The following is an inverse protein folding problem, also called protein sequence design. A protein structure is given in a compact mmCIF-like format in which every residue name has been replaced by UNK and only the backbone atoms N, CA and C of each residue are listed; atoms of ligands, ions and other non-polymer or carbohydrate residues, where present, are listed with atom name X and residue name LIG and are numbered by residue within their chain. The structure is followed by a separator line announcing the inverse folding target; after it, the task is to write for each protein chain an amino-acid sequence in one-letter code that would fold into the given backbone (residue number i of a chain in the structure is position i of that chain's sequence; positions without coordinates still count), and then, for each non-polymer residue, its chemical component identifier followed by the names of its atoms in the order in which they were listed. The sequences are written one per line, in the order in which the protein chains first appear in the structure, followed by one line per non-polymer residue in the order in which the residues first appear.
data_IF_588837308796
#
_entry.id   IF_588837308796
#
_cell.length_a   1.000
_cell.length_b   1.000
_cell.length_c   1.000
_cell.angle_alpha   90.00
_cell.angle_beta   90.00
_cell.angle_gamma   90.00
#
_symmetry.space_group_name_H-M   'P 1'
#
loop_
_entity.id
_entity.type
_entity.pdbx_description
1 polymer ?
#
# COMPACT_ATOMS: atom_id res chain seq x y z
N UNK A 1 -4.97 -17.26 28.90
CA UNK A 1 -4.72 -17.89 27.74
C UNK A 1 -4.37 -17.06 26.82
N UNK A 2 -2.86 -17.27 26.88
CA UNK A 2 -1.62 -16.29 25.77
C UNK A 2 -1.75 -16.85 24.42
N UNK A 3 -2.21 -15.94 23.30
CA UNK A 3 -2.73 -16.02 21.83
C UNK A 3 -1.35 -15.67 21.40
N UNK A 4 -0.37 -16.66 21.08
CA UNK A 4 0.80 -16.87 20.39
C UNK A 4 0.53 -16.52 19.04
N UNK A 5 1.31 -15.17 18.22
CA UNK A 5 0.90 -14.72 17.18
C UNK A 5 2.49 -15.60 16.58
N UNK A 6 1.71 -16.60 15.96
CA UNK A 6 2.24 -17.29 14.88
C UNK A 6 2.95 -16.44 13.38
N UNK A 7 4.46 -16.33 14.13
CA UNK A 7 5.50 -15.67 12.95
C UNK A 7 5.32 -17.01 11.89
N UNK A 8 4.89 -15.89 10.36
CA UNK A 8 4.70 -16.77 9.74
C UNK A 8 6.09 -17.20 8.34
N UNK A 9 6.76 -17.56 8.91
CA UNK A 9 8.54 -17.56 8.05
C UNK A 9 8.07 -18.27 6.82
N UNK A 10 8.38 -17.40 5.49
CA UNK A 10 8.00 -17.36 4.23
C UNK A 10 9.01 -18.84 4.13
N UNK A 11 9.11 -19.69 3.84
CA UNK A 11 10.36 -20.70 2.76
C UNK A 11 11.21 -20.11 2.28
N UNK A 12 12.55 -20.14 2.40
CA UNK A 12 13.99 -19.51 1.81
C UNK A 12 13.61 -20.29 0.04
N UNK A 13 13.53 -19.76 -0.75
CA UNK A 13 13.33 -20.19 -2.48
C UNK A 13 14.62 -20.74 -2.60
N UNK A 14 15.11 -21.68 -3.23
CA UNK A 14 16.84 -22.21 -3.25
C UNK A 14 17.36 -20.86 -4.63
N UNK A 15 18.45 -20.49 -4.20
CA UNK A 15 19.49 -19.56 -5.02
C UNK A 15 19.44 -20.37 -6.29
N UNK A 16 18.96 -19.43 -7.37
CA UNK A 16 20.05 -19.33 -8.53
C UNK A 16 19.85 -18.19 -9.03
N UNK A 17 20.86 -17.05 -8.94
CA UNK A 17 21.17 -15.49 -9.35
C UNK A 17 21.58 -15.44 -10.37
N UNK A 18 20.71 -15.21 -11.71
CA UNK A 18 20.91 -14.63 -13.02
C UNK A 18 21.93 -13.01 -12.40
N UNK A 19 22.87 -12.97 -12.80
CA UNK A 19 23.74 -11.85 -12.85
C UNK A 19 23.13 -10.31 -14.03
N UNK A 20 22.17 -9.57 -12.93
CA UNK A 20 21.19 -8.85 -13.65
C UNK A 20 22.62 -7.60 -13.83
N UNK A 21 22.21 -6.69 -14.89
CA UNK A 21 23.25 -5.26 -15.13
C UNK A 21 23.40 -4.55 -13.90
N UNK A 22 24.62 -3.81 -13.73
CA UNK A 22 25.04 -3.28 -12.99
C UNK A 22 23.84 -2.00 -12.16
N UNK A 23 23.52 -1.78 -10.96
CA UNK A 23 22.68 -0.54 -10.80
C UNK A 23 23.64 0.43 -10.95
N UNK A 24 23.12 1.37 -11.71
CA UNK A 24 23.38 2.55 -11.38
C UNK A 24 23.17 3.66 -10.13
N UNK A 25 24.64 3.91 -9.85
CA UNK A 25 24.92 4.38 -8.18
C UNK A 25 24.42 5.67 -8.08
N UNK A 26 22.63 5.72 -8.50
CA UNK A 26 22.44 7.27 -8.51
C UNK A 26 21.21 7.22 -7.10
N UNK A 27 22.34 7.66 -5.94
CA UNK A 27 21.41 7.53 -4.86
C UNK A 27 20.57 9.14 -5.07
N UNK A 28 19.16 8.64 -4.92
CA UNK A 28 18.31 9.66 -5.36
C UNK A 28 18.34 11.12 -4.54
N UNK A 29 18.25 12.22 -5.47
CA UNK A 29 19.06 13.65 -4.86
C UNK A 29 17.15 13.54 -3.45
N UNK A 30 18.25 14.19 -2.61
CA UNK A 30 17.98 14.44 -1.10
C UNK A 30 17.82 16.42 -2.07
N UNK A 31 16.66 17.05 -1.91
CA UNK A 31 16.90 17.93 -1.96
C UNK A 31 18.19 18.96 -1.30
N UNK A 32 18.22 19.76 -2.30
CA UNK A 32 19.62 20.30 -2.17
C UNK A 32 19.77 21.55 -1.55
N UNK A 33 18.70 21.62 0.01
CA UNK A 33 19.10 23.04 0.70
C UNK A 33 17.76 22.81 1.66
N UNK A 34 18.01 23.21 3.36
CA UNK A 34 16.64 23.62 3.91
C UNK A 34 15.56 24.22 3.08
N UNK A 35 14.34 23.50 3.70
CA UNK A 35 13.19 24.11 3.58
C UNK A 35 12.90 25.25 4.31
N UNK A 36 12.30 26.08 3.58
CA UNK A 36 11.78 27.17 3.88
C UNK A 36 11.00 27.40 5.10
N UNK A 37 11.51 28.31 6.00
CA UNK A 37 10.28 28.55 7.27
C UNK A 37 9.64 29.46 7.72
N UNK A 38 9.02 30.03 8.16
CA UNK A 38 8.60 30.93 8.75
C UNK A 38 8.99 31.28 9.84
N UNK A 39 9.02 32.76 10.43
CA UNK A 39 9.77 33.34 11.13
C UNK A 39 9.17 32.70 12.69
N UNK A 40 8.17 31.98 13.06
CA UNK A 40 8.27 30.95 14.23
C UNK A 40 8.84 29.81 13.81
N UNK A 41 9.77 29.27 12.78
CA UNK A 41 10.04 28.52 12.33
C UNK A 41 9.31 26.80 12.20
N UNK A 42 8.17 27.33 11.95
CA UNK A 42 7.04 26.08 10.67
C UNK A 42 7.84 26.35 9.41
N UNK A 43 7.12 25.32 8.88
CA UNK A 43 7.32 25.49 7.31
C UNK A 43 5.84 25.88 7.36
N UNK A 44 5.74 27.21 6.22
CA UNK A 44 4.33 27.69 6.01
C UNK A 44 3.94 26.65 5.06
N UNK A 45 2.55 27.15 4.96
CA UNK A 45 1.49 26.17 4.90
C UNK A 45 1.89 25.53 3.08
N UNK A 46 1.74 27.04 2.63
CA UNK A 46 1.99 27.21 0.78
C UNK A 46 3.64 26.57 0.30
N UNK A 47 4.60 26.20 1.36
CA UNK A 47 5.39 25.57 1.01
C UNK A 47 5.40 23.93 1.22
N UNK A 48 4.69 24.21 2.48
CA UNK A 48 4.34 22.78 2.53
C UNK A 48 3.55 21.91 1.67
N UNK A 49 2.03 22.31 1.21
CA UNK A 49 1.86 21.78 0.11
C UNK A 49 2.25 21.61 -0.96
N UNK A 50 2.85 22.41 -1.45
CA UNK A 50 3.77 22.28 -2.58
C UNK A 50 4.81 21.70 -2.99
N UNK A 51 5.67 21.30 -1.83
CA UNK A 51 6.54 20.33 -1.46
C UNK A 51 6.24 18.79 -1.33
N UNK A 52 4.98 18.55 -0.37
CA UNK A 52 4.72 17.40 -0.25
C UNK A 52 3.77 16.68 -1.28
N UNK A 53 3.01 17.68 -1.57
CA UNK A 53 2.17 17.64 -2.82
C UNK A 53 3.08 17.19 -3.54
N UNK A 54 3.78 17.59 -4.37
CA UNK A 54 5.20 16.74 -5.27
C UNK A 54 5.25 15.35 -5.13
N UNK A 55 6.17 15.22 -3.68
CA UNK A 55 6.41 14.12 -3.55
C UNK A 55 5.77 12.99 -3.22
N UNK A 56 4.40 13.58 -2.97
CA UNK A 56 3.27 12.31 -2.73
C UNK A 56 2.49 11.91 -4.40
N UNK A 57 2.28 13.36 -4.97
CA UNK A 57 1.98 13.08 -6.50
C UNK A 57 3.10 12.24 -7.42
N UNK A 58 4.49 12.28 -7.22
CA UNK A 58 5.37 11.65 -7.81
C UNK A 58 5.67 10.37 -7.37
N UNK A 59 4.78 9.90 -5.99
CA UNK A 59 4.47 8.33 -5.60
C UNK A 59 4.14 7.83 -5.96
N UNK A 60 2.31 8.08 -6.24
CA UNK A 60 0.88 8.19 -6.68
C UNK A 60 1.14 7.55 -7.99
N UNK A 61 2.23 8.65 -8.57
CA UNK A 61 2.59 8.23 -9.85
C UNK A 61 3.21 6.78 -10.12
N UNK A 62 4.53 6.77 -9.64
CA UNK A 62 4.96 5.32 -9.44
C UNK A 62 4.08 3.87 -9.44
N UNK A 63 3.06 4.12 -8.29
CA UNK A 63 2.47 2.75 -8.63
C UNK A 63 1.32 2.80 -9.27
N UNK A 64 1.09 3.93 -10.01
CA UNK A 64 0.44 4.21 -11.11
C UNK A 64 0.40 3.36 -12.59
N UNK A 65 2.01 3.38 -12.34
CA UNK A 65 2.52 3.18 -13.29
C UNK A 65 2.70 1.90 -13.65
N UNK A 66 3.24 1.37 -12.03
CA UNK A 66 3.42 -0.04 -11.59
C UNK A 66 2.21 -0.91 -12.32
N UNK A 67 0.96 -0.57 -11.70
CA UNK A 67 -0.28 -0.76 -12.06
C UNK A 67 -0.81 -1.03 -13.47
N UNK A 68 -0.43 0.23 -14.24
CA UNK A 68 -1.11 -0.16 -15.66
C UNK A 68 0.37 -1.15 -16.34
N UNK A 69 1.50 -1.21 -15.95
CA UNK A 69 2.43 -1.86 -16.67
C UNK A 69 1.60 -3.88 -16.34
N UNK A 70 1.51 -3.89 -15.50
CA UNK A 70 0.38 -5.72 -15.16
C UNK A 70 -0.44 -5.36 -15.59
N UNK A 71 -1.27 -4.08 -16.86
CA UNK A 71 -2.76 -4.44 -16.98
C UNK A 71 -3.81 -4.43 -16.16
N UNK A 72 -3.68 -3.79 -14.99
CA UNK A 72 -4.67 -3.28 -14.05
C UNK A 72 -4.71 -1.94 -13.41
N UNK A 73 -6.10 -1.65 -13.12
CA UNK A 73 -6.38 -0.32 -12.56
C UNK A 73 -5.39 -0.50 -10.66
N UNK A 74 -5.28 0.85 -10.63
CA UNK A 74 -4.36 0.96 -8.84
C UNK A 74 -5.32 -0.04 -8.29
N UNK A 75 -6.74 -0.28 -7.88
CA UNK A 75 -7.21 -0.60 -6.97
C UNK A 75 -7.16 -1.81 -7.23
N UNK A 76 -7.36 -2.84 -8.54
CA UNK A 76 -7.24 -3.92 -8.83
C UNK A 76 -5.43 -4.54 -8.53
N UNK A 77 -5.07 -3.76 -8.70
CA UNK A 77 -3.50 -4.14 -8.16
C UNK A 77 -2.99 -4.47 -6.65
N UNK A 78 -3.69 -3.18 -5.74
CA UNK A 78 -3.26 -3.11 -4.28
C UNK A 78 -4.15 -4.41 -4.18
N UNK A 79 -5.67 -4.31 -4.55
CA UNK A 79 -6.32 -5.45 -3.64
C UNK A 79 -5.82 -7.05 -4.37
N UNK A 80 -5.18 -7.08 -5.01
CA UNK A 80 -4.39 -8.49 -5.55
C UNK A 80 -3.15 -8.57 -4.57
N UNK A 81 -2.37 -7.54 -4.34
CA UNK A 81 -1.35 -8.09 -3.32
C UNK A 81 -1.68 -7.50 -1.85
N UNK A 82 -3.29 -6.92 -1.67
CA UNK A 82 -3.73 -7.25 -0.32
C UNK A 82 -4.30 -8.44 0.48
N UNK A 83 -4.73 -9.44 -0.42
CA UNK A 83 -5.14 -10.83 -0.92
C UNK A 83 -3.80 -11.82 -0.30
N UNK A 84 -2.79 -11.49 -1.63
CA UNK A 84 -1.98 -12.21 -0.92
C UNK A 84 -1.08 -11.89 -0.31
N UNK A 85 -0.86 -10.93 0.34
CA UNK A 85 -0.57 -9.86 2.00
C UNK A 85 -0.86 -10.72 3.41
N UNK A 86 -2.20 -11.26 3.07
CA UNK A 86 -3.33 -12.27 3.92
C UNK A 86 -3.04 -13.86 3.96
N UNK A 87 -1.77 -14.25 3.08
CA UNK A 87 -2.35 -15.48 2.96
C UNK A 87 -3.41 -16.16 1.78
N UNK A 88 -3.35 -15.58 0.38
CA UNK A 88 -4.05 -16.14 -0.77
C UNK A 88 -5.70 -15.43 -0.41
N UNK A 89 -6.45 -15.71 0.95
CA UNK A 89 -7.16 -15.06 1.06
C UNK A 89 -7.52 -13.99 2.30
N UNK A 90 -8.71 -13.44 1.88
CA UNK A 90 -9.16 -12.22 3.00
C UNK A 90 -10.50 -12.13 3.09
N UNK A 91 -11.48 -11.70 3.99
CA UNK A 91 -12.88 -11.67 4.28
C UNK A 91 -13.05 -9.94 3.29
N UNK A 92 -14.13 -10.46 2.56
CA UNK A 92 -14.50 -8.58 2.00
C UNK A 92 -14.59 -7.57 2.94
N UNK A 93 -15.02 -8.14 4.35
CA UNK A 93 -14.98 -7.09 5.15
C UNK A 93 -13.27 -6.05 5.69
N UNK A 94 -12.33 -7.21 6.19
CA UNK A 94 -11.19 -6.85 6.03
C UNK A 94 -10.56 -6.22 5.36
N UNK A 95 -10.81 -6.45 4.33
CA UNK A 95 -10.53 -5.52 2.74
C UNK A 95 -11.10 -4.35 2.79
N UNK A 96 -12.03 -4.29 2.46
CA UNK A 96 -12.98 -2.75 2.87
C UNK A 96 -11.98 -1.78 4.44
N UNK A 97 -12.16 -2.48 5.23
CA UNK A 97 -11.69 -1.61 6.62
C UNK A 97 -10.00 -1.40 6.33
N UNK A 98 -9.06 -2.27 5.77
CA UNK A 98 -7.60 -2.06 5.87
C UNK A 98 -6.99 -0.71 4.80
N UNK A 99 -7.81 -1.32 3.32
CA UNK A 99 -7.77 -0.16 2.52
C UNK A 99 -9.32 0.74 1.99
N UNK A 100 -10.10 1.26 3.73
CA UNK A 100 -10.69 2.57 2.90
C UNK A 100 -11.28 2.44 1.89
N UNK A 101 -11.59 1.19 1.24
CA UNK A 101 -12.32 0.94 0.08
C UNK A 101 -14.19 1.40 0.24
N UNK A 102 -14.68 2.00 -0.49
CA UNK A 102 -16.49 1.63 -0.89
C UNK A 102 -16.97 0.09 -1.38
N UNK A 103 -18.06 -0.30 -0.56
CA UNK A 103 -17.96 -1.35 -0.78
C UNK A 103 -18.43 -1.42 -2.55
N UNK A 104 -18.79 -0.41 -2.80
CA UNK A 104 -19.14 -0.16 -4.39
C UNK A 104 -17.45 -0.63 -5.40
N UNK A 105 -16.82 0.30 -4.73
CA UNK A 105 -15.44 0.72 -5.53
C UNK A 105 -14.88 -1.29 -5.78
N UNK A 106 -14.54 -2.16 -4.18
CA UNK A 106 -14.39 -2.82 -4.03
C UNK A 106 -15.16 -4.18 -5.09
N UNK A 107 -16.65 -4.37 -4.99
CA UNK A 107 -17.02 -4.75 -5.73
C UNK A 107 -17.29 -5.12 -7.11
N UNK A 108 -16.79 -3.67 -7.80
CA UNK A 108 -16.31 -3.24 -9.00
C UNK A 108 -15.00 -4.05 -9.24
N UNK A 109 -14.49 -4.26 -8.50
CA UNK A 109 -12.52 -4.31 -8.58
C UNK A 109 -12.58 -6.10 -9.04
N UNK A 110 -13.51 -6.34 -7.58
CA UNK A 110 -13.34 -7.50 -7.56
C UNK A 110 -13.79 -8.63 -8.89
N UNK A 111 -15.09 -7.97 -9.60
CA UNK A 111 -15.65 -8.24 -10.86
C UNK A 111 -14.61 -8.45 -11.96
N UNK A 112 -13.64 -7.19 -11.91
CA UNK A 112 -12.82 -6.99 -13.01
C UNK A 112 -11.67 -8.46 -12.75
N UNK A 113 -10.98 -8.58 -11.39
CA UNK A 113 -10.72 -9.65 -10.94
C UNK A 113 -10.91 -10.68 -11.45
N UNK A 114 -11.98 -11.16 -11.16
CA UNK A 114 -12.92 -12.40 -11.22
C UNK A 114 -12.87 -12.61 -12.71
N UNK A 115 -13.51 -11.69 -13.99
CA UNK A 115 -13.74 -11.74 -15.28
C UNK A 115 -12.00 -12.15 -15.34
N UNK A 116 -10.90 -11.96 -15.23
CA UNK A 116 -9.67 -11.98 -15.36
C UNK A 116 -9.06 -13.20 -14.88
N UNK A 117 -9.87 -14.56 -13.84
CA UNK A 117 -9.97 -15.46 -13.43
C UNK A 117 -8.82 -15.45 -12.38
N UNK A 118 -8.44 -14.41 -11.58
CA UNK A 118 -7.17 -14.32 -11.08
C UNK A 118 -7.72 -14.61 -9.63
N UNK A 119 -9.00 -13.95 -9.01
CA UNK A 119 -9.63 -14.16 -7.65
C UNK A 119 -10.96 -15.08 -8.30
N UNK A 120 -11.75 -15.70 -6.63
CA UNK A 120 -12.70 -16.27 -6.76
C UNK A 120 -13.53 -15.81 -5.13
N UNK A 121 -14.39 -15.66 -5.52
CA UNK A 121 -15.63 -15.17 -4.33
C UNK A 121 -16.46 -16.02 -3.47
N UNK A 122 -16.25 -16.66 -2.51
CA UNK A 122 -17.28 -17.66 -1.97
C UNK A 122 -17.91 -16.90 -0.61
N UNK A 123 -18.50 -17.56 0.13
CA UNK A 123 -19.08 -17.23 1.37
C UNK A 123 -18.50 -17.65 2.28
N UNK A 124 -18.45 -17.39 3.45
CA UNK A 124 -17.66 -17.90 4.77
C UNK A 124 -18.36 -19.22 5.24
N UNK A 125 -17.19 -20.09 5.84
CA UNK A 125 -18.45 -20.94 6.18
C UNK A 125 -19.22 -20.93 7.30
N UNK A 126 -20.57 -21.48 7.29
CA UNK A 126 -21.61 -20.51 8.14
C UNK A 126 -22.35 -19.26 8.05
N UNK A 127 -21.90 -18.70 7.22
CA UNK A 127 -22.49 -18.04 6.99
C UNK A 127 -23.52 -17.37 5.74
N UNK A 128 -24.55 -17.09 5.62
CA UNK A 128 -24.87 -16.39 4.34
C UNK A 128 -24.79 -14.93 3.80
N UNK A 129 -24.00 -14.33 4.65
CA UNK A 129 -23.32 -12.80 4.39
C UNK A 129 -22.32 -12.36 4.23
N UNK A 130 -21.48 -13.03 4.87
CA UNK A 130 -20.09 -13.14 4.73
C UNK A 130 -19.54 -13.97 3.89
N UNK A 131 -18.86 -12.89 2.87
CA UNK A 131 -17.94 -13.26 2.45
C UNK A 131 -16.58 -13.05 2.03
N UNK A 132 -15.75 -14.28 1.34
CA UNK A 132 -14.04 -14.29 1.27
C UNK A 132 -13.47 -14.24 -0.08
N UNK A 133 -12.74 -13.62 -0.52
CA UNK A 133 -12.43 -13.42 -2.06
C UNK A 133 -10.97 -14.37 -1.61
N UNK A 134 -10.64 -15.10 -2.56
CA UNK A 134 -8.97 -16.00 -2.66
C UNK A 134 -8.30 -16.31 -4.29
N UNK A 135 -6.93 -15.87 -4.06
CA UNK A 135 -6.48 -16.18 -5.16
C UNK A 135 -6.03 -17.50 -6.11
N UNK A 136 -7.33 -17.21 -7.22
CA UNK A 136 -6.91 -18.58 -7.81
C UNK A 136 -5.66 -19.02 -8.13
N UNK A 137 -5.58 -20.64 -8.79
CA UNK A 137 -4.29 -20.87 -9.07
C UNK A 137 -3.57 -19.38 -9.88
N UNK A 138 -4.17 -19.31 -10.94
CA UNK A 138 -3.68 -18.14 -12.17
C UNK A 138 -3.61 -16.63 -11.62
N UNK A 139 -4.75 -16.26 -10.28
CA UNK A 139 -3.94 -15.07 -9.53
C UNK A 139 -2.60 -15.27 -9.08
N UNK A 140 -2.58 -16.75 -7.92
CA UNK A 140 -1.32 -16.77 -7.72
C UNK A 140 0.30 -16.84 -8.45
N UNK A 141 0.41 -17.60 -9.53
CA UNK A 141 1.35 -17.27 -10.87
C UNK A 141 1.00 -15.91 -11.21
N UNK A 142 0.25 -14.96 -11.54
CA UNK A 142 0.20 -13.59 -11.64
C UNK A 142 0.89 -12.93 -10.98
N UNK A 143 0.06 -13.00 -9.32
CA UNK A 143 1.03 -12.28 -7.95
C UNK A 143 2.58 -12.70 -8.19
N UNK A 144 3.07 -13.81 -8.35
CA UNK A 144 4.12 -14.55 -8.46
C UNK A 144 5.12 -13.40 -9.36
N UNK A 145 4.12 -13.44 -10.96
CA UNK A 145 5.43 -12.75 -11.32
C UNK A 145 5.31 -11.10 -11.69
N UNK A 146 4.26 -10.36 -11.17
CA UNK A 146 4.03 -9.01 -11.40
C UNK A 146 3.83 -8.57 -10.17
N UNK A 147 3.37 -8.91 -9.07
CA UNK A 147 3.51 -7.91 -8.07
C UNK A 147 4.40 -8.52 -6.79
N UNK A 148 4.79 -9.69 -6.55
CA UNK A 148 6.06 -9.92 -5.78
C UNK A 148 7.03 -8.94 -6.29
N UNK A 149 7.71 -9.23 -7.47
CA UNK A 149 9.01 -8.29 -7.90
C UNK A 149 9.23 -6.95 -7.28
N UNK A 150 7.59 -6.15 -7.54
CA UNK A 150 7.72 -4.93 -7.21
C UNK A 150 7.64 -4.73 -5.59
N UNK A 151 6.84 -5.65 -4.97
CA UNK A 151 7.08 -5.24 -3.30
C UNK A 151 8.42 -5.68 -2.57
N UNK A 152 9.46 -6.56 -3.53
CA UNK A 152 10.49 -6.58 -3.27
C UNK A 152 11.65 -5.67 -3.73
N UNK A 153 11.21 -4.76 -4.69
CA UNK A 153 11.55 -3.64 -4.77
C UNK A 153 11.43 -2.55 -3.69
N UNK A 154 10.58 -2.66 -3.60
CA UNK A 154 10.01 -1.88 -2.42
C UNK A 154 10.69 -1.78 -0.93
N UNK A 155 10.43 -2.87 -0.89
CA UNK A 155 11.41 -3.10 0.43
C UNK A 155 12.75 -2.90 0.36
N UNK A 156 13.87 -3.24 -0.75
CA UNK A 156 14.81 -2.88 -0.99
C UNK A 156 15.21 -1.01 -1.23
N UNK A 157 14.20 -0.39 -1.49
CA UNK A 157 13.95 1.01 -1.62
C UNK A 157 13.51 1.78 -0.40
N UNK A 158 13.07 1.04 0.70
CA UNK A 158 13.29 1.13 2.18
C UNK A 158 13.93 0.98 3.22
N UNK A 159 14.94 -0.17 2.46
CA UNK A 159 16.39 -0.61 3.26
C UNK A 159 17.26 0.77 3.45
N UNK A 160 17.20 1.74 1.84
CA UNK A 160 17.77 2.88 2.12
C UNK A 160 17.50 3.64 3.26
N UNK A 161 16.64 3.59 4.11
CA UNK A 161 16.76 4.21 5.49
C UNK A 161 16.98 2.95 6.96
N UNK A 162 17.82 3.89 7.51
CA UNK A 162 18.57 3.26 8.81
C UNK A 162 17.30 3.18 9.69
N UNK A 163 17.13 2.08 10.52
CA UNK A 163 15.86 1.53 11.22
C UNK A 163 15.76 2.40 12.08
N UNK A 164 15.66 3.31 12.67
CA UNK A 164 15.15 4.43 13.67
C UNK A 164 15.10 5.69 12.20
N UNK A 165 15.30 5.32 11.30
CA UNK A 165 14.83 6.46 10.67
C UNK A 165 13.46 5.90 9.51
N UNK A 166 13.22 4.40 9.84
CA UNK A 166 12.32 4.16 9.62
C UNK A 166 10.97 4.07 10.44
N UNK A 167 11.50 3.94 11.98
CA UNK A 167 10.59 4.08 12.89
C UNK A 167 10.17 5.50 12.58
N UNK A 168 10.71 6.50 12.61
CA UNK A 168 10.47 7.73 12.95
C UNK A 168 9.55 8.23 11.79
N UNK A 169 9.59 7.81 10.42
CA UNK A 169 9.36 7.97 9.62
C UNK A 169 7.73 7.53 9.59
N UNK A 170 7.63 6.23 10.23
CA UNK A 170 6.19 5.76 10.39
C UNK A 170 5.32 6.35 11.79
N UNK A 171 6.06 6.88 12.53
CA UNK A 171 5.71 7.43 13.62
C UNK A 171 5.20 9.01 13.41
N UNK A 172 5.65 9.51 12.40
CA UNK A 172 5.70 11.00 12.16
C UNK A 172 4.33 11.02 10.75
N UNK A 173 4.33 9.82 10.39
CA UNK A 173 3.10 9.91 9.50
C UNK A 173 1.70 9.85 10.45
N UNK A 174 1.64 8.57 11.06
CA UNK A 174 1.05 8.40 12.05
C UNK A 174 0.29 9.70 12.94
N UNK A 175 0.91 10.43 13.19
CA UNK A 175 0.81 11.58 13.89
C UNK A 175 0.50 12.49 13.16
N UNK A 176 0.97 12.64 11.91
CA UNK A 176 0.07 13.65 10.82
C UNK A 176 -1.31 13.59 10.67
N UNK A 177 -1.63 12.18 9.69
CA UNK A 177 -2.41 11.42 9.75
C UNK A 177 -3.68 11.58 10.86
N UNK A 178 -3.34 11.52 11.91
CA UNK A 178 -4.26 11.71 13.48
C UNK A 178 -4.56 13.00 13.34
N UNK A 179 -3.81 13.74 13.32
CA UNK A 179 -3.86 15.36 12.90
C UNK A 179 -4.86 15.75 12.16
N UNK A 180 -4.80 15.65 11.27
CA UNK A 180 -5.47 15.98 9.64
C UNK A 180 -7.45 15.48 9.96
N UNK A 181 -7.49 13.58 10.73
CA UNK A 181 -8.38 13.58 10.87
C UNK A 181 -9.30 14.64 12.19
N UNK A 182 -8.43 14.48 13.03
CA UNK A 182 -9.10 15.58 13.93
C UNK A 182 -9.42 17.03 13.49
N UNK A 183 -8.80 17.44 12.91
CA UNK A 183 -9.09 18.88 12.38
C UNK A 183 -10.12 18.57 11.39
N UNK A 184 -10.34 17.43 10.09
CA UNK A 184 -10.86 17.32 9.50
C UNK A 184 -12.77 17.15 9.94
N UNK A 185 -12.92 16.01 11.78
CA UNK A 185 -13.85 16.24 12.49
C UNK A 185 -14.22 17.65 13.02
N UNK A 186 -13.26 18.25 13.19
CA UNK A 186 -13.58 19.62 14.08
C UNK A 186 -14.44 20.64 12.59
N UNK A 187 -14.00 20.60 11.76
CA UNK A 187 -14.63 21.46 10.58
C UNK A 187 -16.18 20.66 10.33
N UNK A 188 -16.19 19.77 10.03
CA UNK A 188 -17.68 18.87 10.29
C UNK A 188 -18.50 19.26 11.46
N UNK A 189 -17.98 19.17 11.82
CA UNK A 189 -18.82 19.57 13.52
C UNK A 189 -19.08 20.74 13.42
N UNK A 190 -18.26 21.95 13.00
CA UNK A 190 -18.96 23.07 12.89
C UNK A 190 -19.69 23.30 11.96
N UNK A 191 -20.01 22.69 10.95
CA UNK A 191 -20.93 23.06 9.95
C UNK A 191 -22.31 22.68 9.87
N UNK A 192 -22.29 21.32 11.08
CA UNK A 192 -23.34 21.18 11.87
C UNK A 192 -23.87 22.10 12.67
N UNK A 193 -23.80 23.20 13.41
CA UNK A 193 -24.31 24.34 13.68
C UNK A 193 -24.88 25.20 13.55
#
# INVERSE_FOLDING_TARGET
MTNEVRSNTVPAASDATPAGPAASDATPAVPAGPIPRDPDGLISVGVWNREFDKLYRKSDQLYHNLARGCGLSDSAYWLLYAIYARGNEASLRDLCEAYCLSKQTLNSTLRTLESKGYVETSFCEGSRKAKRVALTPAGRAFVAAKIVPASQAERRAFEVLAPEEQDEMMRLIDKYVAAVEEEIKRMEGEEAR
#
